data_IF_525411553564
#
_entry.id   IF_525411553564
#
_cell.length_a   1.000
_cell.length_b   1.000
_cell.length_c   1.000
_cell.angle_alpha   90.00
_cell.angle_beta   90.00
_cell.angle_gamma   90.00
#
_symmetry.space_group_name_H-M   'P 1'
#
loop_
_entity.id
_entity.type
_entity.pdbx_description
1 polymer ?
#
# COMPACT_ATOMS: atom_id res chain seq x y z
N UNK A 1 5.57 -44.92 7.53
CA UNK A 1 6.14 -43.98 8.21
C UNK A 1 5.19 -42.56 7.79
N UNK A 2 4.83 -41.67 9.00
CA UNK A 2 3.72 -41.07 8.37
C UNK A 2 3.88 -39.83 7.09
N UNK A 3 2.72 -38.84 6.60
CA UNK A 3 3.46 -38.25 5.58
C UNK A 3 3.07 -36.67 6.41
N UNK A 4 4.09 -35.60 5.75
CA UNK A 4 4.30 -34.57 6.31
C UNK A 4 3.57 -33.68 6.00
N UNK A 5 2.48 -32.69 6.47
CA UNK A 5 1.44 -32.60 5.98
C UNK A 5 1.74 -31.29 5.71
N UNK A 6 1.69 -30.42 4.49
CA UNK A 6 1.71 -28.70 4.38
C UNK A 6 0.34 -28.61 4.61
N UNK A 7 0.71 -27.65 6.59
CA UNK A 7 -0.30 -26.91 6.51
C UNK A 7 -0.07 -25.57 6.49
N UNK A 8 -0.57 -24.94 4.97
CA UNK A 8 -0.90 -23.35 5.12
C UNK A 8 -1.21 -22.94 6.16
N UNK A 9 0.06 -22.15 6.74
CA UNK A 9 -0.27 -21.68 7.87
C UNK A 9 -0.57 -20.25 7.77
N UNK A 10 -1.65 -20.23 7.37
CA UNK A 10 -2.49 -18.30 8.22
C UNK A 10 -0.88 -17.73 8.63
N UNK A 11 -0.30 -16.79 8.05
CA UNK A 11 0.05 -15.43 8.11
C UNK A 11 0.66 -14.69 7.79
N UNK A 12 0.66 -13.32 7.79
CA UNK A 12 1.20 -12.37 7.07
C UNK A 12 0.82 -11.89 5.88
N UNK A 13 -0.24 -11.99 5.00
CA UNK A 13 0.22 -11.02 3.79
C UNK A 13 1.07 -9.63 4.17
N UNK A 14 2.33 -10.23 2.95
CA UNK A 14 3.05 -8.83 3.14
C UNK A 14 2.10 -7.27 2.78
N UNK A 15 2.49 -6.03 3.14
CA UNK A 15 1.89 -5.01 3.57
C UNK A 15 1.76 -4.35 2.03
N UNK A 16 3.07 -4.46 1.28
CA UNK A 16 3.12 -4.33 0.29
C UNK A 16 3.30 -5.71 -0.38
N UNK A 17 2.31 -5.61 -2.34
CA UNK A 17 2.46 -6.47 -2.87
C UNK A 17 3.36 -5.54 -4.45
N UNK A 18 4.34 -5.62 -4.41
CA UNK A 18 4.88 -5.27 -5.85
C UNK A 18 4.46 -6.15 -7.09
N UNK A 19 3.46 -5.35 -7.64
CA UNK A 19 2.78 -6.39 -9.06
C UNK A 19 2.19 -5.08 -10.00
N UNK A 20 2.13 -5.65 -11.13
CA UNK A 20 1.10 -4.45 -11.59
C UNK A 20 -0.23 -5.50 -12.11
N UNK A 21 -1.09 -4.84 -11.28
CA UNK A 21 -2.63 -5.46 -11.69
C UNK A 21 -3.12 -5.14 -12.91
N UNK A 22 -2.83 -6.37 -13.57
CA UNK A 22 -3.65 -6.12 -14.90
C UNK A 22 -5.46 -6.76 -14.55
N UNK A 23 -6.27 -6.18 -15.34
CA UNK A 23 -7.26 -5.82 -14.72
C UNK A 23 -8.05 -7.32 -14.45
N UNK A 24 -7.38 -8.34 -14.86
CA UNK A 24 -8.18 -9.80 -14.21
C UNK A 24 -7.69 -9.99 -12.94
N UNK A 25 -6.68 -9.39 -12.12
CA UNK A 25 -5.91 -9.89 -11.34
C UNK A 25 -6.76 -8.96 -9.96
N UNK A 26 -8.03 -9.39 -9.42
CA UNK A 26 -8.86 -9.17 -7.84
C UNK A 26 -8.33 -8.41 -6.95
N UNK A 27 -8.29 -7.22 -7.03
CA UNK A 27 -8.01 -6.22 -6.13
C UNK A 27 -8.66 -7.37 -4.52
N UNK A 28 -8.05 -8.09 -3.04
CA UNK A 28 -8.27 -8.45 -2.55
C UNK A 28 -9.27 -7.50 -1.73
N UNK A 29 -10.49 -8.03 -0.93
CA UNK A 29 -10.92 -7.27 -0.05
C UNK A 29 -10.48 -6.48 0.93
N UNK A 30 -10.30 -4.89 1.31
CA UNK A 30 -9.89 -4.35 2.14
C UNK A 30 -8.31 -3.99 1.74
N UNK A 31 -7.65 -4.05 0.49
CA UNK A 31 -6.91 -3.25 0.04
C UNK A 31 -7.02 -2.61 -0.91
N UNK A 32 -5.99 -1.18 -1.14
CA UNK A 32 -6.56 0.04 -1.72
C UNK A 32 -5.28 -0.01 -3.00
N UNK A 33 -5.30 0.10 -4.10
CA UNK A 33 -3.84 0.57 -5.03
C UNK A 33 -3.44 1.58 -4.97
N UNK A 34 -2.45 1.66 -4.74
CA UNK A 34 -1.41 2.93 -4.50
C UNK A 34 -0.40 3.12 -5.75
N UNK A 35 -0.35 4.25 -6.44
CA UNK A 35 0.34 4.61 -7.38
C UNK A 35 1.60 5.57 -6.59
N UNK A 36 3.11 5.33 -6.37
CA UNK A 36 3.87 5.83 -5.31
C UNK A 36 4.60 6.57 -7.08
N UNK A 37 4.46 8.18 -7.15
CA UNK A 37 5.12 9.36 -8.11
C UNK A 37 6.24 9.69 -7.12
N UNK A 38 7.31 9.57 -7.73
CA UNK A 38 8.62 10.49 -7.47
C UNK A 38 8.28 11.99 -7.83
N UNK A 39 8.89 12.55 -7.56
CA UNK A 39 8.98 14.22 -7.74
C UNK A 39 10.06 14.31 -9.22
N UNK A 40 10.93 13.62 -9.37
CA UNK A 40 11.27 13.71 -10.21
C UNK A 40 10.68 13.37 -12.05
N UNK A 41 10.91 14.74 -13.14
CA UNK A 41 10.54 14.86 -14.40
C UNK A 41 11.04 13.13 -15.13
N UNK A 42 10.45 12.00 -15.13
CA UNK A 42 11.15 10.48 -15.49
C UNK A 42 11.05 9.38 -14.54
N UNK A 43 10.40 9.55 -13.10
CA UNK A 43 10.80 8.77 -12.01
C UNK A 43 9.25 7.54 -12.14
N UNK A 44 10.15 6.61 -12.41
CA UNK A 44 9.72 5.40 -12.03
C UNK A 44 7.92 5.06 -11.03
N UNK A 45 7.39 5.06 -11.52
CA UNK A 45 5.92 4.71 -11.21
C UNK A 45 5.90 2.87 -10.18
N UNK A 46 5.72 3.45 -8.75
CA UNK A 46 5.91 2.14 -8.53
C UNK A 46 4.27 1.96 -7.41
N UNK A 47 3.61 0.64 -7.88
CA UNK A 47 2.15 0.09 -7.70
C UNK A 47 2.45 -0.40 -6.13
N UNK A 48 1.58 -0.39 -5.53
CA UNK A 48 1.42 -0.81 -4.23
C UNK A 48 -0.29 -1.33 -4.00
N UNK A 49 -0.35 -2.42 -3.09
CA UNK A 49 -1.31 -2.42 -2.29
C UNK A 49 -1.40 -2.09 -0.57
N UNK A 50 -2.35 -1.48 -0.41
CA UNK A 50 -2.16 -0.99 1.40
C UNK A 50 -3.56 -1.10 1.77
N UNK A 51 -3.38 -1.67 2.46
CA UNK A 51 -4.38 -2.04 3.93
C UNK A 51 -5.19 -1.16 3.91
N UNK A 52 -6.77 -0.99 3.60
CA UNK A 52 -7.26 0.52 3.95
C UNK A 52 -7.60 0.52 5.30
N UNK A 53 -7.09 -0.13 6.25
CA UNK A 53 -7.02 -0.11 7.64
C UNK A 53 -5.98 0.77 8.25
N UNK A 54 -5.03 1.04 7.50
CA UNK A 54 -3.48 1.44 7.40
C UNK A 54 -3.76 3.28 6.79
N UNK A 55 -4.67 3.51 6.40
CA UNK A 55 -5.08 4.50 5.70
C UNK A 55 -5.90 5.67 6.95
N UNK A 56 -6.01 4.78 7.94
CA UNK A 56 -6.84 6.38 9.13
C UNK A 56 -5.88 6.48 9.68
N UNK A 57 -4.03 6.18 9.86
CA UNK A 57 -3.23 5.94 10.63
C UNK A 57 -2.60 7.74 10.08
N UNK A 58 -2.25 8.58 11.26
CA UNK A 58 -1.90 9.83 11.03
C UNK A 58 -1.25 9.95 10.60
N UNK A 59 0.34 8.89 10.35
CA UNK A 59 1.27 9.03 9.35
C UNK A 59 0.70 8.82 7.76
N UNK A 60 -0.52 8.38 7.48
CA UNK A 60 -0.34 8.12 6.26
C UNK A 60 -1.60 8.97 5.86
N UNK A 61 -2.39 10.06 6.45
CA UNK A 61 -3.34 11.27 6.20
C UNK A 61 -2.43 12.32 5.25
N UNK A 62 -0.90 12.53 6.11
CA UNK A 62 -0.29 13.57 5.56
C UNK A 62 -0.01 13.25 3.97
N UNK A 63 0.25 12.08 3.65
CA UNK A 63 0.42 11.38 2.27
C UNK A 63 -0.60 11.82 1.52
N UNK A 64 -2.06 11.45 1.95
CA UNK A 64 -3.57 12.00 1.51
C UNK A 64 -3.58 13.00 0.99
N UNK A 65 -3.96 14.05 2.18
CA UNK A 65 -3.79 15.47 2.30
C UNK A 65 -2.51 15.75 0.96
N UNK A 66 -1.42 15.50 1.15
CA UNK A 66 -0.66 15.95 -0.30
C UNK A 66 -1.01 15.46 -1.74
N UNK A 67 -1.22 14.53 -1.74
CA UNK A 67 -1.95 13.53 -2.77
C UNK A 67 -3.18 14.07 -3.06
N UNK A 68 -4.36 14.58 -2.51
CA UNK A 68 -5.55 15.73 -3.04
C UNK A 68 -4.53 16.78 -3.58
N UNK A 69 -3.89 17.59 -2.67
CA UNK A 69 -3.46 19.05 -3.29
C UNK A 69 -2.72 19.14 -4.75
N UNK A 70 -2.45 17.34 -5.02
CA UNK A 70 -1.30 17.30 -6.15
C UNK A 70 -2.10 17.14 -7.60
N UNK A 71 -2.94 15.66 -6.93
CA UNK A 71 -3.92 14.94 -7.57
C UNK A 71 -5.62 15.28 -7.97
N UNK A 72 -5.94 15.44 -6.73
CA UNK A 72 -6.82 15.36 -6.50
C UNK A 72 -7.72 14.20 -6.26
N UNK A 73 -9.03 14.60 -5.93
CA UNK A 73 -10.08 13.55 -6.27
C UNK A 73 -10.57 12.58 -6.70
N UNK A 74 -10.25 13.04 -8.09
CA UNK A 74 -10.50 12.46 -9.28
C UNK A 74 -9.91 11.03 -9.80
N UNK A 75 -8.97 10.19 -9.21
CA UNK A 75 -8.60 9.37 -9.44
C UNK A 75 -9.34 8.17 -9.49
N UNK A 76 -9.39 7.26 -10.57
CA UNK A 76 -10.29 6.45 -10.85
C UNK A 76 -9.60 4.96 -10.36
N UNK A 77 -9.89 4.05 -9.55
CA UNK A 77 -9.66 2.85 -9.28
C UNK A 77 -8.24 2.69 -8.73
N UNK A 78 -7.62 4.01 -8.60
CA UNK A 78 -6.12 3.92 -7.76
C UNK A 78 -6.04 5.52 -7.07
N UNK A 79 -5.24 5.19 -6.25
CA UNK A 79 -4.80 6.36 -5.42
C UNK A 79 -2.83 6.96 -5.82
N UNK A 80 -3.04 8.02 -6.09
CA UNK A 80 -1.77 8.06 -6.97
C UNK A 80 -0.90 9.11 -5.58
N UNK A 81 0.17 9.07 -5.07
CA UNK A 81 0.50 9.92 -4.00
C UNK A 81 1.95 10.14 -4.35
N UNK A 82 2.60 11.59 -3.90
CA UNK A 82 3.92 11.77 -4.57
C UNK A 82 4.88 11.40 -3.46
N UNK A 83 5.13 10.55 -3.16
CA UNK A 83 6.21 9.89 -2.59
C UNK A 83 6.84 8.73 -3.21
N UNK A 84 8.54 8.56 -2.94
CA UNK A 84 8.83 7.50 -2.71
C UNK A 84 8.39 5.99 -1.90
N UNK A 85 9.13 5.33 -3.19
CA UNK A 85 8.85 4.21 -2.64
C UNK A 85 9.29 3.44 -1.19
N UNK A 86 10.51 4.26 -1.26
CA UNK A 86 11.04 3.48 0.48
C UNK A 86 10.87 4.36 1.44
N UNK A 87 10.50 5.41 1.03
CA UNK A 87 9.40 6.12 2.17
C UNK A 87 8.46 5.98 2.91
N UNK A 88 7.64 5.48 1.73
CA UNK A 88 6.39 4.74 1.56
C UNK A 88 6.25 3.89 2.61
N UNK A 89 7.26 2.55 2.00
CA UNK A 89 7.43 1.60 2.69
C UNK A 89 7.47 2.01 4.71
N UNK A 90 8.39 3.36 4.61
CA UNK A 90 8.50 3.79 6.12
C UNK A 90 7.36 4.11 6.91
N UNK A 91 6.71 5.15 5.94
CA UNK A 91 4.95 5.46 6.43
C UNK A 91 4.33 4.19 6.90
N UNK A 92 4.44 3.19 5.75
CA UNK A 92 3.30 1.96 5.81
C UNK A 92 3.98 0.80 7.45
N UNK A 93 5.30 0.75 7.50
CA UNK A 93 5.49 0.53 8.49
C UNK A 93 5.28 0.93 9.76
N UNK A 94 5.54 2.58 9.89
CA UNK A 94 4.97 3.27 10.90
C UNK A 94 3.46 2.71 11.23
N UNK A 95 2.82 3.13 10.58
CA UNK A 95 1.46 3.31 10.40
C UNK A 95 0.81 1.31 10.86
N UNK A 96 2.39 0.56 10.99
CA UNK A 96 1.97 -1.14 11.38
C UNK A 96 2.37 -0.90 12.71
N UNK A 97 2.98 -0.29 13.34
CA UNK A 97 3.79 -0.58 14.61
C UNK A 97 2.69 0.48 15.27
N UNK A 98 2.35 1.44 15.37
CA UNK A 98 1.63 2.54 15.97
C UNK A 98 0.07 1.64 16.91
N UNK A 99 0.20 0.04 16.62
CA UNK A 99 -0.78 -1.08 17.53
C UNK A 99 -0.18 -1.18 18.59
N UNK A 100 1.00 -0.67 19.23
CA UNK A 100 1.81 -0.59 20.65
C UNK A 100 1.77 0.99 21.12
N UNK A 101 0.58 1.40 20.87
CA UNK A 101 0.27 2.36 22.28
C UNK A 101 -1.14 2.97 21.83
N UNK A 102 -2.27 2.08 21.93
CA UNK A 102 -3.29 2.84 23.07
C UNK A 102 -4.27 1.60 23.30
#
# INVERSE_FOLDING_TARGET
MAPWTMKASSKTLPSCVPGGFHDDKKIPKGYLPIVLVRDDEGGAETRVLVRVKGLKEPCMAALLEMAEEQFGYGQQGVLRVPCDAERFEHVVNMARKSKVAR
#
